data_IF_432802656666
#
_entry.id   IF_432802656666
#
_cell.length_a   1.000
_cell.length_b   1.000
_cell.length_c   1.000
_cell.angle_alpha   90.00
_cell.angle_beta   90.00
_cell.angle_gamma   90.00
#
_symmetry.space_group_name_H-M   'P 1'
#
loop_
_entity.id
_entity.type
_entity.pdbx_description
1 polymer ?
#
# COMPACT_ATOMS: atom_id res chain seq x y z
N UNK A 1 -84.22 -12.21 -23.50
CA UNK A 1 -83.07 -13.19 -24.45
C UNK A 1 -82.80 -13.00 -25.97
N UNK A 2 -82.31 -13.44 -26.54
CA UNK A 2 -79.97 -12.70 -26.41
C UNK A 2 -79.99 -12.82 -27.56
N UNK A 3 -78.89 -11.96 -28.01
CA UNK A 3 -77.94 -12.47 -28.60
C UNK A 3 -76.31 -11.21 -28.35
N UNK A 4 -75.19 -11.27 -27.47
CA UNK A 4 -73.96 -11.53 -28.15
C UNK A 4 -73.20 -10.45 -29.03
N UNK A 5 -72.57 -9.33 -28.42
CA UNK A 5 -71.57 -8.93 -28.70
C UNK A 5 -70.54 -7.88 -27.59
N UNK A 6 -69.67 -8.84 -26.28
CA UNK A 6 -67.75 -9.31 -27.00
C UNK A 6 -67.02 -8.19 -27.81
N UNK A 7 -66.49 -7.07 -26.55
CA UNK A 7 -65.60 -6.27 -26.59
C UNK A 7 -64.60 -6.95 -25.63
N UNK A 8 -63.62 -7.44 -25.54
CA UNK A 8 -62.44 -6.91 -25.45
C UNK A 8 -61.97 -6.43 -24.39
N UNK A 9 -61.69 -7.77 -23.48
CA UNK A 9 -60.30 -7.92 -22.61
C UNK A 9 -58.91 -8.38 -23.39
N UNK A 10 -58.24 -7.24 -23.74
CA UNK A 10 -57.29 -7.61 -25.17
C UNK A 10 -56.40 -7.40 -23.38
N UNK A 11 -56.28 -8.49 -22.79
CA UNK A 11 -54.86 -8.77 -21.78
C UNK A 11 -53.94 -9.86 -22.08
N UNK A 12 -53.36 -9.46 -23.40
CA UNK A 12 -52.58 -10.49 -24.14
C UNK A 12 -51.59 -10.81 -23.25
N UNK A 13 -51.59 -12.25 -22.88
CA UNK A 13 -50.42 -12.69 -21.81
C UNK A 13 -49.84 -13.24 -22.75
N UNK A 14 -48.71 -12.13 -22.43
CA UNK A 14 -47.35 -12.56 -23.50
C UNK A 14 -46.46 -13.94 -23.07
N UNK A 15 -47.57 -14.81 -23.66
CA UNK A 15 -46.56 -16.50 -23.15
C UNK A 15 -45.35 -17.08 -23.00
N UNK A 16 -43.77 -15.64 -22.64
CA UNK A 16 -42.90 -15.72 -22.14
C UNK A 16 -42.69 -17.16 -22.91
N UNK A 17 -41.91 -18.00 -23.68
CA UNK A 17 -41.23 -19.04 -23.42
C UNK A 17 -39.87 -19.26 -22.65
N UNK A 18 -39.98 -19.43 -21.19
CA UNK A 18 -39.37 -19.33 -20.33
C UNK A 18 -38.31 -20.29 -20.55
N UNK A 19 -38.17 -21.82 -20.97
CA UNK A 19 -37.37 -22.43 -21.94
C UNK A 19 -36.03 -22.00 -22.71
N UNK A 20 -36.61 -21.12 -24.07
CA UNK A 20 -35.89 -20.52 -24.70
C UNK A 20 -34.83 -19.41 -23.65
N UNK A 21 -35.40 -18.65 -23.16
CA UNK A 21 -34.70 -17.81 -22.05
C UNK A 21 -33.96 -18.46 -20.66
N UNK A 22 -34.26 -19.58 -20.33
CA UNK A 22 -33.06 -20.53 -19.88
C UNK A 22 -31.76 -20.78 -20.82
N UNK A 23 -32.51 -21.63 -21.63
CA UNK A 23 -30.57 -21.37 -22.65
C UNK A 23 -29.94 -20.47 -23.14
N UNK A 24 -30.18 -18.88 -23.15
CA UNK A 24 -30.04 -17.96 -23.30
C UNK A 24 -28.87 -17.48 -22.27
N UNK A 25 -29.42 -17.54 -20.86
CA UNK A 25 -28.74 -17.57 -19.89
C UNK A 25 -27.27 -18.32 -19.30
N UNK A 26 -27.90 -19.67 -19.46
CA UNK A 26 -26.91 -20.71 -19.55
C UNK A 26 -25.87 -20.50 -20.51
N UNK A 27 -25.72 -19.84 -21.38
CA UNK A 27 -24.80 -19.48 -22.87
C UNK A 27 -24.59 -18.41 -22.05
N UNK A 28 -25.13 -17.11 -21.91
CA UNK A 28 -24.36 -15.99 -20.95
C UNK A 28 -23.80 -16.50 -20.27
N UNK A 29 -23.94 -17.20 -18.51
CA UNK A 29 -23.40 -17.30 -17.79
C UNK A 29 -21.74 -18.13 -18.62
N UNK A 30 -21.99 -19.29 -19.52
CA UNK A 30 -21.31 -19.87 -20.37
C UNK A 30 -20.04 -18.70 -20.35
N UNK A 31 -20.55 -17.73 -21.88
CA UNK A 31 -19.75 -16.57 -21.71
C UNK A 31 -18.90 -16.02 -20.94
N UNK A 32 -19.77 -15.33 -19.88
CA UNK A 32 -19.23 -14.67 -18.74
C UNK A 32 -17.62 -15.44 -17.81
N UNK A 33 -18.29 -17.00 -17.57
CA UNK A 33 -16.87 -17.72 -16.73
C UNK A 33 -16.04 -17.81 -17.51
N UNK A 34 -16.21 -17.91 -19.65
CA UNK A 34 -15.11 -17.96 -20.32
C UNK A 34 -14.49 -16.17 -20.72
N UNK A 35 -15.02 -15.57 -20.43
CA UNK A 35 -14.44 -14.31 -20.32
C UNK A 35 -13.44 -13.94 -18.80
N UNK A 36 -14.17 -14.55 -17.73
CA UNK A 36 -13.39 -14.53 -16.52
C UNK A 36 -12.24 -15.21 -16.91
N UNK A 37 -11.91 -16.43 -17.53
CA UNK A 37 -10.40 -17.58 -17.62
C UNK A 37 -9.84 -16.22 -18.52
N UNK A 38 -10.40 -15.97 -19.57
CA UNK A 38 -9.45 -14.48 -20.62
C UNK A 38 -8.67 -13.74 -19.64
N UNK A 39 -9.56 -12.83 -19.15
CA UNK A 39 -8.88 -11.91 -18.47
C UNK A 39 -8.11 -12.48 -17.55
N UNK A 40 -8.02 -13.28 -16.98
CA UNK A 40 -7.07 -14.42 -15.22
C UNK A 40 -5.53 -14.52 -16.70
N UNK A 41 -6.11 -14.81 -17.74
CA UNK A 41 -4.51 -15.49 -18.32
C UNK A 41 -4.08 -14.03 -19.37
N UNK A 42 -4.84 -12.88 -19.29
CA UNK A 42 -4.15 -11.59 -19.77
C UNK A 42 -3.67 -11.16 -18.28
N UNK A 43 -3.88 -10.68 -17.46
CA UNK A 43 -3.09 -10.87 -16.22
C UNK A 43 -2.29 -11.22 -15.93
N UNK A 44 -1.74 -12.96 -15.93
CA UNK A 44 -0.77 -13.62 -15.91
C UNK A 44 0.02 -13.74 -17.24
N UNK A 45 -0.10 -13.29 -18.32
CA UNK A 45 0.63 -12.62 -19.15
C UNK A 45 1.59 -11.63 -19.18
N UNK A 46 0.58 -10.69 -18.33
CA UNK A 46 1.20 -9.03 -18.15
C UNK A 46 1.98 -8.85 -17.21
N UNK A 47 1.92 -9.72 -16.12
CA UNK A 47 2.65 -10.26 -14.78
C UNK A 47 3.73 -11.12 -15.43
N UNK A 48 3.95 -11.79 -16.53
CA UNK A 48 5.10 -12.74 -16.50
C UNK A 48 6.02 -11.60 -17.74
N UNK A 49 5.51 -10.66 -18.33
CA UNK A 49 6.16 -10.11 -19.61
C UNK A 49 6.72 -9.07 -18.59
N UNK A 50 6.34 -8.47 -17.33
CA UNK A 50 6.72 -7.71 -16.24
C UNK A 50 7.85 -8.48 -15.66
N UNK A 51 7.74 -9.73 -14.85
CA UNK A 51 8.83 -10.70 -14.71
C UNK A 51 9.87 -10.88 -15.22
N UNK A 52 10.09 -11.15 -16.66
CA UNK A 52 11.21 -10.88 -17.33
C UNK A 52 11.73 -9.88 -17.54
N UNK A 53 10.98 -8.71 -17.83
CA UNK A 53 11.77 -6.95 -17.97
C UNK A 53 12.24 -6.89 -16.70
N UNK A 54 12.04 -7.28 -15.65
CA UNK A 54 12.51 -7.00 -14.38
C UNK A 54 13.96 -7.95 -14.06
N UNK A 55 13.44 -9.15 -14.41
CA UNK A 55 14.26 -10.30 -14.67
C UNK A 55 15.47 -10.00 -15.37
N UNK A 56 15.52 -9.17 -16.41
CA UNK A 56 16.39 -9.02 -17.99
C UNK A 56 17.68 -7.47 -17.08
N UNK A 57 17.14 -7.09 -15.95
CA UNK A 57 17.84 -5.69 -15.59
C UNK A 57 18.94 -6.12 -14.40
N UNK A 58 19.97 -5.53 -14.84
CA UNK A 58 21.39 -5.95 -13.72
C UNK A 58 20.83 -5.40 -12.05
N UNK A 59 20.78 -6.28 -11.37
CA UNK A 59 20.42 -6.10 -10.13
C UNK A 59 20.67 -7.13 -9.24
N UNK A 60 20.53 -7.05 -7.93
CA UNK A 60 20.51 -7.93 -7.06
C UNK A 60 19.15 -8.56 -6.48
N UNK A 61 18.79 -9.87 -6.55
CA UNK A 61 17.83 -11.11 -5.66
C UNK A 61 18.28 -11.08 -4.69
N UNK A 62 17.38 -11.55 -4.25
CA UNK A 62 17.06 -11.43 -2.77
C UNK A 62 15.75 -12.02 -2.34
N UNK A 63 15.67 -12.35 -0.70
CA UNK A 63 14.61 -12.92 -0.34
C UNK A 63 14.15 -11.42 0.92
N UNK A 64 12.74 -11.51 1.12
CA UNK A 64 13.11 -10.62 2.37
C UNK A 64 12.48 -11.16 3.91
N UNK A 65 13.29 -10.31 4.44
CA UNK A 65 13.10 -11.34 6.13
C UNK A 65 12.73 -10.10 6.85
N UNK A 66 11.40 -9.21 6.64
CA UNK A 66 10.66 -8.28 7.26
C UNK A 66 11.01 -6.98 7.45
N UNK A 67 12.69 -6.91 7.30
CA UNK A 67 12.69 -5.43 7.36
C UNK A 67 13.62 -5.26 6.12
N UNK A 68 14.72 -6.09 5.52
CA UNK A 68 15.98 -5.94 4.75
C UNK A 68 15.75 -7.07 3.71
N UNK A 69 16.19 -7.10 2.34
CA UNK A 69 17.00 -7.63 1.51
C UNK A 69 17.80 -8.77 1.80
N UNK A 70 17.54 -9.94 1.79
CA UNK A 70 19.12 -10.98 1.97
C UNK A 70 18.97 -11.42 0.76
N UNK A 71 20.41 -11.25 0.31
CA UNK A 71 20.52 -11.85 -0.48
C UNK A 71 21.46 -13.31 -0.59
N UNK A 72 21.51 -14.58 -1.71
CA UNK A 72 22.02 -15.29 -1.93
C UNK A 72 23.45 -15.31 -0.88
N UNK A 73 23.90 -14.54 -1.25
CA UNK A 73 25.35 -14.06 -0.52
C UNK A 73 25.27 -13.99 0.88
N UNK A 74 24.33 -13.78 1.37
CA UNK A 74 23.61 -13.52 2.50
C UNK A 74 24.18 -11.89 3.32
N UNK A 75 24.19 -10.94 2.05
CA UNK A 75 24.10 -9.74 2.40
C UNK A 75 22.80 -8.81 2.74
N UNK A 76 22.27 -7.96 3.54
CA UNK A 76 21.16 -7.66 4.12
C UNK A 76 21.28 -6.18 3.69
N UNK A 77 20.15 -6.31 2.72
CA UNK A 77 19.85 -4.70 1.90
C UNK A 77 18.49 -4.13 2.82
N UNK A 78 18.63 -2.68 3.72
CA UNK A 78 17.34 -2.41 4.09
C UNK A 78 16.33 -2.03 2.79
N UNK A 79 15.26 -2.57 3.33
CA UNK A 79 13.99 -2.11 2.42
C UNK A 79 13.51 -0.69 3.02
N UNK A 80 12.93 0.08 2.11
CA UNK A 80 12.02 1.07 2.64
C UNK A 80 10.82 0.46 3.72
N UNK A 81 10.85 1.25 4.58
CA UNK A 81 9.24 0.54 5.38
C UNK A 81 8.34 1.10 4.48
N UNK A 82 8.10 1.93 3.74
CA UNK A 82 6.80 2.68 2.94
C UNK A 82 6.45 1.79 2.23
N UNK A 83 7.97 1.62 1.40
CA UNK A 83 7.70 -0.08 0.39
C UNK A 83 6.98 -1.05 0.48
N UNK A 84 7.90 -1.36 1.62
CA UNK A 84 7.49 -2.62 2.62
C UNK A 84 5.86 -3.12 2.77
N UNK A 85 5.31 -1.81 3.09
CA UNK A 85 4.03 -1.57 3.86
C UNK A 85 2.61 -1.32 2.44
N UNK A 86 3.40 -0.82 1.72
CA UNK A 86 2.49 0.19 0.43
C UNK A 86 2.52 -1.78 -0.69
N UNK A 87 3.64 -2.72 -0.52
CA UNK A 87 3.28 -3.77 -1.42
C UNK A 87 2.95 -4.92 -0.34
N UNK A 88 2.58 -4.35 0.78
CA UNK A 88 2.17 -6.05 1.55
C UNK A 88 2.98 -7.18 1.35
N UNK A 89 4.60 -6.89 1.69
CA UNK A 89 5.70 -7.57 1.76
C UNK A 89 5.32 -8.22 2.51
N UNK A 90 5.58 -9.65 2.38
CA UNK A 90 5.38 -11.14 3.39
C UNK A 90 6.96 -11.61 3.47
N UNK A 91 7.05 -11.92 4.69
CA UNK A 91 8.64 -12.82 5.01
C UNK A 91 8.81 -14.34 3.64
N UNK A 92 9.76 -13.83 2.90
CA UNK A 92 10.35 -14.99 1.81
C UNK A 92 9.45 -14.26 0.57
N UNK A 93 9.28 -13.25 0.80
CA UNK A 93 8.89 -12.81 -1.03
C UNK A 93 10.39 -12.13 -1.45
N UNK A 94 10.35 -12.70 -2.67
CA UNK A 94 11.66 -12.41 -3.95
C UNK A 94 11.08 -10.93 -4.28
N UNK A 95 12.80 -9.93 -4.24
CA UNK A 95 12.42 -8.84 -4.43
C UNK A 95 13.80 -9.11 -5.49
N UNK A 96 14.23 -7.87 -5.76
CA UNK A 96 15.28 -7.33 -6.74
C UNK A 96 15.53 -6.16 -6.48
N UNK A 97 16.36 -5.87 -6.43
CA UNK A 97 17.35 -4.35 -6.04
C UNK A 97 17.84 -4.38 -7.14
N UNK A 98 17.65 -3.16 -8.30
CA UNK A 98 18.38 -2.24 -9.36
C UNK A 98 18.74 -1.12 -8.58
N UNK A 99 19.56 -0.45 -9.29
CA UNK A 99 19.99 0.92 -9.49
C UNK A 99 19.11 1.49 -10.46
N UNK A 100 18.34 2.72 -10.42
CA UNK A 100 17.82 3.68 -11.27
C UNK A 100 18.55 5.02 -10.81
N UNK A 101 19.84 5.24 -12.01
CA UNK A 101 20.34 6.23 -12.01
C UNK A 101 21.32 6.47 -10.12
N UNK A 102 21.10 7.68 -9.23
CA UNK A 102 21.46 7.94 -8.12
C UNK A 102 20.62 7.09 -6.69
N UNK A 103 18.76 5.94 -7.62
CA UNK A 103 18.30 5.59 -5.96
C UNK A 103 18.36 4.41 -6.35
N UNK A 104 18.44 3.65 -5.37
CA UNK A 104 17.82 1.90 -5.24
C UNK A 104 16.48 1.87 -5.46
N UNK A 105 16.42 1.26 -6.04
CA UNK A 105 14.83 0.82 -6.41
C UNK A 105 15.04 -0.88 -6.25
N UNK A 106 13.63 -1.33 -4.97
CA UNK A 106 12.87 -2.10 -4.89
C UNK A 106 12.11 -2.73 -5.81
N UNK A 107 12.33 -3.69 -6.61
CA UNK A 107 10.64 -4.18 -6.88
C UNK A 107 10.73 -5.83 -6.73
N UNK A 108 9.26 -6.58 -6.74
CA UNK A 108 8.72 -7.93 -6.28
C UNK A 108 9.06 -8.39 -7.74
N UNK A 109 9.65 -9.24 -7.43
CA UNK A 109 9.63 -10.41 -8.81
C UNK A 109 8.82 -11.58 -8.75
N UNK A 110 8.89 -12.33 -6.90
CA UNK A 110 7.88 -13.38 -7.21
C UNK A 110 7.41 -13.33 -5.77
N UNK A 111 5.78 -13.98 -5.55
CA UNK A 111 5.05 -13.80 -4.29
C UNK A 111 5.20 -15.58 -3.92
N UNK A 112 5.50 -15.56 -3.04
CA UNK A 112 5.37 -16.82 -2.09
C UNK A 112 3.48 -16.97 -2.05
N UNK A 113 3.49 -18.57 -1.85
CA UNK A 113 2.27 -18.70 -1.49
C UNK A 113 1.54 -18.26 0.28
N UNK A 114 0.78 -17.55 0.12
CA UNK A 114 0.33 -16.98 1.43
C UNK A 114 -1.16 -17.68 2.08
N UNK A 115 -0.89 -18.03 3.52
CA UNK A 115 -1.74 -17.95 3.95
C UNK A 115 -2.14 -16.89 5.18
N UNK A 116 -3.68 -16.35 4.97
CA UNK A 116 -4.32 -15.79 5.72
C UNK A 116 -4.12 -15.90 7.17
N UNK A 117 -4.01 -14.98 7.74
CA UNK A 117 -4.35 -15.11 9.61
C UNK A 117 -5.26 -13.90 10.38
N UNK A 118 -6.12 -14.47 11.44
CA UNK A 118 -6.57 -13.24 11.89
C UNK A 118 -5.96 -13.36 13.24
N UNK A 119 -5.88 -12.29 14.07
CA UNK A 119 -5.30 -12.18 15.35
C UNK A 119 -5.49 -10.69 16.00
N UNK A 120 -4.93 -10.58 17.14
CA UNK A 120 -5.10 -9.11 17.92
C UNK A 120 -4.11 -9.04 17.91
N UNK A 121 -3.57 -6.97 17.31
CA UNK A 121 -2.87 -6.10 17.35
C UNK A 121 -2.42 -5.47 18.86
N UNK A 122 -0.70 -5.95 19.17
CA UNK A 122 -0.47 -5.42 20.47
C UNK A 122 1.14 -4.68 20.08
N UNK A 123 1.33 -4.20 21.16
CA UNK A 123 2.41 -3.14 20.90
C UNK A 123 3.30 -3.88 22.26
N UNK A 124 4.95 -4.17 22.05
CA UNK A 124 5.83 -4.24 22.64
C UNK A 124 6.93 -3.85 22.48
N UNK A 125 7.44 -3.00 23.69
CA UNK A 125 8.44 -1.92 23.17
C UNK A 125 8.63 -0.79 22.03
N UNK A 126 6.99 -0.45 21.81
CA UNK A 126 7.17 0.11 20.65
C UNK A 126 6.85 -0.48 19.20
N UNK A 127 6.97 -1.75 19.27
CA UNK A 127 6.73 -2.44 17.66
C UNK A 127 5.68 -2.93 17.79
N UNK A 128 4.79 -2.81 16.76
CA UNK A 128 3.84 -3.37 16.20
C UNK A 128 3.99 -5.16 16.38
N UNK A 129 2.92 -5.79 16.52
CA UNK A 129 3.02 -7.58 16.68
C UNK A 129 1.25 -7.36 16.80
N UNK A 130 1.39 -8.98 15.97
CA UNK A 130 -0.16 -9.49 15.96
C UNK A 130 -0.05 -11.36 16.34
N UNK A 131 -0.83 -11.05 17.48
CA UNK A 131 -1.27 -12.00 17.90
C UNK A 131 -2.29 -12.88 17.41
N UNK A 132 -1.78 -14.05 17.20
CA UNK A 132 -2.83 -15.07 16.41
C UNK A 132 -2.90 -16.42 16.98
N UNK A 133 -3.63 -17.34 16.48
CA UNK A 133 -3.70 -18.61 16.84
C UNK A 133 -2.12 -19.37 16.43
N UNK A 134 -1.55 -19.22 15.57
CA UNK A 134 -0.44 -19.45 15.00
C UNK A 134 0.92 -19.09 15.27
N UNK A 135 0.65 -18.28 16.40
CA UNK A 135 1.72 -17.56 16.83
C UNK A 135 2.13 -16.27 17.21
N UNK A 136 2.97 -15.62 17.70
CA UNK A 136 2.84 -13.66 17.79
C UNK A 136 4.21 -13.44 16.17
N UNK A 137 3.49 -12.57 15.14
CA UNK A 137 4.22 -11.73 14.28
C UNK A 137 4.47 -10.66 14.24
N UNK A 138 5.58 -9.78 13.81
CA UNK A 138 5.68 -8.67 13.82
C UNK A 138 5.51 -7.97 13.06
N UNK A 139 4.64 -6.47 12.70
CA UNK A 139 3.89 -6.04 11.55
C UNK A 139 5.07 -4.92 11.70
N UNK A 140 4.96 -4.33 10.48
CA UNK A 140 5.46 -3.11 9.97
C UNK A 140 4.84 -2.19 10.38
N UNK A 141 5.14 -0.88 11.37
CA UNK A 141 4.63 0.32 11.52
C UNK A 141 4.14 0.88 10.76
N UNK A 142 4.43 1.30 9.76
CA UNK A 142 3.92 2.30 9.10
C UNK A 142 2.89 1.62 8.10
N UNK A 143 2.58 0.20 8.04
CA UNK A 143 1.70 -0.50 7.57
C UNK A 143 0.18 -0.75 9.10
N UNK A 144 0.85 -0.51 10.55
CA UNK A 144 -0.42 -0.43 11.53
C UNK A 144 -0.71 1.11 11.07
N UNK A 145 0.54 2.33 11.26
CA UNK A 145 -0.13 3.64 10.95
C UNK A 145 -1.19 4.06 9.44
N UNK A 146 -0.75 3.45 8.68
CA UNK A 146 -1.43 3.22 7.27
C UNK A 146 -3.02 2.90 7.57
N UNK A 147 -3.03 1.91 8.34
CA UNK A 147 -4.62 0.89 8.44
C UNK A 147 -5.15 2.04 9.89
N UNK A 148 -4.39 3.24 10.33
CA UNK A 148 -5.33 3.44 11.49
C UNK A 148 -5.35 2.81 12.95
N UNK A 149 -4.20 1.97 13.20
CA UNK A 149 -4.36 0.29 14.25
C UNK A 149 -4.19 1.08 15.71
N UNK A 150 -5.14 0.24 16.28
CA UNK A 150 -4.89 0.75 17.34
C UNK A 150 -4.52 -0.60 18.66
N UNK A 151 -4.35 -0.64 19.77
CA UNK A 151 -4.11 -1.43 20.40
C UNK A 151 -5.49 -2.25 20.82
N UNK A 152 -5.18 -3.75 20.96
CA UNK A 152 -6.41 -4.56 20.71
C UNK A 152 -7.26 -4.79 19.80
N UNK A 153 -7.32 -4.26 18.75
CA UNK A 153 -7.48 -4.12 17.25
C UNK A 153 -7.62 -5.56 16.45
N UNK A 154 -8.56 -6.19 16.49
CA UNK A 154 -8.83 -7.43 15.93
C UNK A 154 -8.24 -7.08 13.90
N UNK A 155 -6.98 -7.73 13.30
CA UNK A 155 -6.61 -7.34 12.41
C UNK A 155 -6.35 -8.60 11.57
N UNK A 156 -6.30 -8.34 9.93
CA UNK A 156 -6.21 -9.56 9.07
C UNK A 156 -4.70 -9.48 8.74
N UNK A 157 -3.92 -10.38 8.57
CA UNK A 157 -2.33 -10.66 8.36
C UNK A 157 -2.27 -11.60 7.54
N UNK A 158 -1.04 -11.58 6.04
CA UNK A 158 -0.51 -12.41 5.29
C UNK A 158 0.69 -13.55 5.95
N UNK A 159 1.40 -14.33 6.37
CA UNK A 159 2.01 -14.97 6.95
C UNK A 159 2.46 -15.93 5.30
N UNK A 160 3.71 -16.61 4.54
CA UNK A 160 4.33 -17.42 4.24
C UNK A 160 3.29 -18.77 4.80
N UNK A 161 3.02 -19.56 3.71
CA UNK A 161 1.77 -20.97 4.06
C UNK A 161 3.20 -22.01 4.24
N UNK A 162 4.57 -21.74 3.36
CA UNK A 162 5.50 -22.70 3.57
C UNK A 162 6.52 -22.46 4.87
N UNK A 163 6.41 -21.34 5.73
CA UNK A 163 6.45 -21.14 6.93
C UNK A 163 5.87 -20.09 8.07
N UNK A 164 5.51 -21.22 8.68
CA UNK A 164 4.17 -20.52 10.03
C UNK A 164 4.71 -20.09 11.32
N UNK A 165 5.73 -20.71 11.81
CA UNK A 165 7.02 -20.17 12.44
C UNK A 165 7.26 -18.32 11.73
N UNK A 166 7.47 -17.75 11.11
CA UNK A 166 7.82 -16.70 10.05
C UNK A 166 7.79 -15.42 11.39
N UNK A 167 8.77 -14.62 11.81
CA UNK A 167 8.81 -13.86 12.31
C UNK A 167 8.31 -12.72 11.99
N UNK A 168 8.11 -12.41 10.92
CA UNK A 168 6.93 -11.30 10.45
C UNK A 168 5.75 -11.19 9.42
N UNK A 169 5.16 -10.77 9.81
CA UNK A 169 3.26 -11.05 9.17
C UNK A 169 3.11 -9.10 8.28
N UNK A 170 2.43 -9.62 6.85
CA UNK A 170 2.08 -8.39 6.18
C UNK A 170 0.70 -8.06 6.90
N UNK A 171 0.23 -6.85 7.37
CA UNK A 171 -1.04 -6.37 7.30
C UNK A 171 -2.08 -5.70 6.58
N UNK A 172 -3.06 -6.97 6.23
CA UNK A 172 -3.93 -6.32 5.22
C UNK A 172 -5.30 -5.77 5.77
N UNK A 173 -5.91 -5.57 6.85
CA UNK A 173 -6.79 -4.69 6.77
C UNK A 173 -7.13 -4.89 8.40
N UNK A 174 -8.15 -3.96 9.22
CA UNK A 174 -8.08 -4.29 10.74
C UNK A 174 -9.96 -4.71 10.51
N UNK A 175 -10.33 -5.18 11.36
CA UNK A 175 -11.49 -5.69 11.62
C UNK A 175 -11.80 -4.47 12.63
N UNK A 176 -12.58 -3.57 12.41
CA UNK A 176 -13.28 -2.62 13.45
C UNK A 176 -14.63 -3.12 13.64
N UNK A 177 -14.58 -3.61 14.91
CA UNK A 177 -16.70 -3.91 15.40
C UNK A 177 -17.21 -2.51 15.22
N UNK A 178 -17.99 -2.78 14.92
CA UNK A 178 -19.38 -1.37 14.53
C UNK A 178 -18.80 -0.46 16.27
N UNK A 179 -18.73 -1.16 17.37
CA UNK A 179 -18.93 -0.80 18.35
C UNK A 179 -17.88 -0.43 19.37
N UNK A 180 -17.32 0.74 19.25
CA UNK A 180 -16.61 2.24 20.33
C UNK A 180 -16.13 2.86 19.37
N UNK A 181 -17.12 3.69 19.53
CA UNK A 181 -17.25 5.26 19.71
C UNK A 181 -18.02 5.81 20.77
N UNK A 182 -17.15 6.52 21.85
CA UNK A 182 -17.63 7.58 23.03
C UNK A 182 -16.95 6.72 24.45
N UNK A 183 -16.07 7.09 24.47
CA UNK A 183 -15.33 7.43 25.88
C UNK A 183 -13.68 7.97 25.62
N UNK A 184 -13.61 8.93 26.03
CA UNK A 184 -14.01 10.61 26.14
C UNK A 184 -13.08 11.41 26.50
N UNK A 185 -12.92 12.77 25.77
CA UNK A 185 -12.57 13.73 25.65
C UNK A 185 -11.59 14.40 26.98
N UNK A 186 -10.50 14.88 27.50
CA UNK A 186 -9.89 15.54 27.73
C UNK A 186 -9.10 15.05 29.94
N UNK A 187 -7.99 15.08 29.95
CA UNK A 187 -7.62 15.63 30.92
C UNK A 187 -6.24 15.85 30.57
N UNK A 188 -5.51 17.23 30.29
CA UNK A 188 -4.34 18.04 30.06
C UNK A 188 -3.64 17.83 31.35
N UNK A 189 -2.50 17.03 31.33
CA UNK A 189 -1.13 17.36 32.85
C UNK A 189 -0.36 17.67 31.90
N UNK A 190 -0.32 19.50 31.94
CA UNK A 190 1.27 20.45 32.27
C UNK A 190 2.36 19.71 32.70
N UNK A 191 3.75 19.47 32.17
CA UNK A 191 4.72 19.59 32.71
C UNK A 191 4.97 20.88 32.39
N UNK A 192 5.28 21.93 33.38
CA UNK A 192 5.99 22.82 34.07
C UNK A 192 7.84 23.01 33.79
N UNK A 193 7.86 23.92 32.81
CA UNK A 193 9.40 24.44 32.44
C UNK A 193 9.40 25.86 33.68
N UNK A 194 11.05 25.37 34.25
CA UNK A 194 11.28 26.88 34.64
C UNK A 194 11.19 27.65 34.66
N UNK A 195 11.18 28.54 35.20
CA UNK A 195 11.19 30.17 34.69
C UNK A 195 12.99 30.48 35.04
N UNK A 196 13.28 31.44 33.72
CA UNK A 196 14.24 32.82 34.18
C UNK A 196 13.90 33.70 33.75
N UNK A 197 13.70 34.86 34.82
CA UNK A 197 13.49 36.38 34.18
C UNK A 197 14.64 37.03 33.09
N UNK A 198 13.47 37.63 32.50
CA UNK A 198 14.78 38.58 31.57
C UNK A 198 14.77 39.95 32.48
N UNK A 199 15.69 40.99 32.23
CA UNK A 199 15.49 42.29 32.47
C UNK A 199 16.82 42.93 31.60
N UNK A 200 16.70 44.21 30.85
CA UNK A 200 17.41 44.52 29.78
C UNK A 200 18.47 45.17 29.42
N UNK A 201 19.28 45.79 28.58
CA UNK A 201 19.72 47.05 28.52
C UNK A 201 20.65 46.86 27.11
N UNK A 202 20.53 47.93 26.46
CA UNK A 202 20.48 48.82 24.99
C UNK A 202 21.61 49.03 23.97
N UNK A 203 21.48 49.07 22.50
CA UNK A 203 22.77 49.79 21.77
C UNK A 203 23.68 49.71 22.23
N UNK A 204 25.11 49.93 21.19
CA UNK A 204 25.59 50.56 20.69
C UNK A 204 26.82 50.29 20.01
N UNK A 205 27.51 50.67 18.49
CA UNK A 205 28.54 50.51 17.84
C UNK A 205 29.62 49.91 17.88
N UNK A 206 30.35 49.37 16.62
CA UNK A 206 31.75 49.64 16.04
C UNK A 206 33.15 49.37 16.94
N UNK A 207 33.30 48.51 16.02
CA UNK A 207 35.13 48.35 15.27
C UNK A 207 35.72 47.45 14.69
N UNK A 208 36.02 47.42 13.95
CA UNK A 208 36.75 46.30 12.82
C UNK A 208 38.27 46.27 13.43
N UNK A 209 39.50 45.14 12.85
CA UNK A 209 40.20 45.09 12.01
C UNK A 209 40.14 43.88 11.36
N UNK A 210 40.06 43.69 9.30
CA UNK A 210 41.10 44.24 8.48
C UNK A 210 42.50 43.24 8.29
N UNK A 211 42.23 42.37 7.47
CA UNK A 211 43.21 41.94 6.75
C UNK A 211 42.56 40.97 5.43
N UNK A 212 42.78 40.94 4.65
CA UNK A 212 43.47 41.82 2.75
C UNK A 212 42.71 40.93 1.72
N UNK A 213 42.45 42.21 0.94
CA UNK A 213 41.87 42.20 -0.53
C UNK A 213 42.52 40.75 -1.47
N UNK A 214 42.29 40.93 -2.57
CA UNK A 214 42.24 40.91 -3.66
C UNK A 214 41.48 40.44 -4.82
N UNK A 215 41.07 41.50 -5.79
CA UNK A 215 39.96 41.52 -7.03
C UNK A 215 39.61 40.05 -7.51
N UNK A 216 38.98 40.00 -8.59
CA UNK A 216 38.07 41.16 -9.49
C UNK A 216 36.71 40.16 -10.33
N UNK A 217 35.94 40.93 -10.72
CA UNK A 217 34.87 41.05 -11.64
C UNK A 217 33.81 40.26 -11.68
N UNK A 218 32.39 41.17 -11.39
CA UNK A 218 30.78 40.49 -12.30
C UNK A 218 30.88 40.91 -13.51
N UNK A 219 29.57 40.10 -13.59
CA UNK A 219 28.02 40.88 -13.34
C UNK A 219 27.32 38.98 -13.73
N UNK A 220 26.07 39.07 -12.66
CA UNK A 220 24.54 38.69 -13.01
C UNK A 220 24.73 37.66 -14.01
N UNK A 221 23.40 36.70 -13.38
CA UNK A 221 22.40 35.95 -14.66
C UNK A 221 21.90 35.19 -13.49
N UNK A 222 20.33 35.68 -13.87
CA UNK A 222 19.41 35.03 -12.49
C UNK A 222 18.91 33.45 -13.01
N UNK A 223 18.20 33.07 -11.88
CA UNK A 223 18.00 31.23 -11.51
C UNK A 223 17.13 31.13 -12.55
N UNK A 224 17.15 30.42 -14.13
CA UNK A 224 15.75 30.32 -14.77
C UNK A 224 14.80 29.01 -14.07
N UNK A 225 13.75 29.54 -14.57
CA UNK A 225 12.39 28.68 -14.18
C UNK A 225 12.56 27.65 -15.29
N UNK A 226 12.14 26.66 -15.24
CA UNK A 226 11.78 25.19 -15.83
C UNK A 226 10.67 24.55 -15.30
N UNK A 227 10.04 24.72 -17.21
CA UNK A 227 8.79 24.28 -17.01
C UNK A 227 8.86 22.82 -18.00
N UNK A 228 8.19 22.06 -17.42
CA UNK A 228 8.29 20.62 -18.15
C UNK A 228 6.71 20.19 -18.11
N UNK A 229 6.09 20.48 -19.50
CA UNK A 229 4.94 20.27 -19.82
C UNK A 229 5.75 19.14 -20.82
N UNK A 230 5.26 18.09 -20.62
CA UNK A 230 4.95 16.85 -21.67
C UNK A 230 3.56 15.95 -20.75
N UNK A 231 2.14 16.38 -21.74
CA UNK A 231 1.08 15.18 -22.17
C UNK A 231 1.26 13.69 -21.59
N UNK A 232 0.35 12.86 -21.04
CA UNK A 232 -0.15 12.06 -21.47
C UNK A 232 -1.36 12.05 -21.10
N UNK A 233 -2.70 12.71 -21.27
CA UNK A 233 -4.23 12.47 -20.88
C UNK A 233 -4.14 10.76 -21.98
N UNK A 234 -4.11 10.21 -20.85
CA UNK A 234 -5.29 9.02 -21.97
C UNK A 234 -5.35 7.80 -20.47
N UNK A 235 -6.08 8.23 -19.72
CA UNK A 235 -6.79 7.09 -18.53
C UNK A 235 -7.98 7.62 -17.92
N UNK A 236 -9.09 8.53 -18.73
CA UNK A 236 -10.09 8.63 -18.04
C UNK A 236 -11.47 8.05 -18.97
N UNK A 237 -11.61 6.76 -18.64
CA UNK A 237 -13.31 5.96 -19.68
C UNK A 237 -13.13 4.63 -19.00
#
# INVERSE_FOLDING_TARGET
MPETKKEEERSSKIDFNKEKYEGAKRMIQAAMRNLERVSNYVEKMEQEERKDFYMGIPGVEGTFDGEALVTENGKKKVVPPNYAAKSRLVFGDKLKLFKDGDRDVYKQIDRPERKKIEGILTKKEGKWYLLSDSGSYKISDVSAQFNDAQLNDEAEAFIPADNLKSPFAALDRIKKSKEKKESGETKDIEIKKPTIKKKPIKKTTLKRPLTKKKDDKDPEEKPKEFVADILDEDDLR
#
